data_IF_520811797314
#
_entry.id   IF_520811797314
#
_cell.length_a   1.000
_cell.length_b   1.000
_cell.length_c   1.000
_cell.angle_alpha   90.00
_cell.angle_beta   90.00
_cell.angle_gamma   90.00
#
_symmetry.space_group_name_H-M   'P 1'
#
loop_
_entity.id
_entity.type
_entity.pdbx_description
1 polymer ?
#
# COMPACT_ATOMS: atom_id res chain seq x y z
N UNK A 1 -15.85 48.13 6.48
CA UNK A 1 -15.61 47.61 7.90
C UNK A 1 -15.19 45.97 7.68
N UNK A 2 -14.10 46.15 7.93
CA UNK A 2 -13.54 45.24 9.10
C UNK A 2 -13.47 43.78 8.96
N UNK A 3 -12.27 43.09 9.02
CA UNK A 3 -11.92 41.96 9.92
C UNK A 3 -12.41 40.59 8.85
N UNK A 4 -11.26 39.95 8.56
CA UNK A 4 -11.32 38.31 9.06
C UNK A 4 -10.98 37.90 10.30
N UNK A 5 -10.71 36.13 10.54
CA UNK A 5 -10.28 35.87 11.82
C UNK A 5 -9.18 34.86 11.13
N UNK A 6 -8.27 35.71 11.84
CA UNK A 6 -6.83 34.97 12.26
C UNK A 6 -7.06 34.75 13.42
N UNK A 7 -6.63 33.13 13.96
CA UNK A 7 -6.75 33.09 15.47
C UNK A 7 -5.07 32.76 15.66
N UNK A 8 -5.02 33.51 16.69
CA UNK A 8 -3.67 33.26 17.29
C UNK A 8 -3.38 32.43 18.78
N UNK A 9 -2.47 31.93 18.71
CA UNK A 9 -2.15 31.31 19.90
C UNK A 9 -1.62 31.55 20.95
N UNK A 10 -2.41 30.98 21.94
CA UNK A 10 -2.49 31.76 23.51
C UNK A 10 -1.13 31.61 23.94
N UNK A 11 -0.61 32.52 24.53
CA UNK A 11 0.55 32.53 25.30
C UNK A 11 -0.02 32.49 26.74
N UNK A 12 0.71 31.90 27.87
CA UNK A 12 0.33 32.09 29.29
C UNK A 12 1.99 31.22 29.67
N UNK A 13 2.69 31.77 31.29
CA UNK A 13 3.83 32.92 31.38
C UNK A 13 5.21 32.03 31.69
N UNK A 14 5.83 32.50 31.55
CA UNK A 14 7.53 32.60 31.96
C UNK A 14 7.55 32.88 33.70
N UNK A 15 7.56 31.75 34.52
CA UNK A 15 8.50 31.85 35.73
C UNK A 15 9.46 30.87 36.25
N UNK A 16 10.09 31.30 36.85
CA UNK A 16 10.91 30.32 37.59
C UNK A 16 12.31 29.31 35.91
N UNK A 17 13.45 30.27 36.26
CA UNK A 17 14.56 29.72 36.14
C UNK A 17 15.58 29.96 37.02
N UNK A 18 15.87 28.76 37.60
CA UNK A 18 17.03 28.40 38.41
C UNK A 18 18.19 27.69 37.71
N UNK A 19 19.37 29.06 38.14
CA UNK A 19 20.65 28.79 37.50
C UNK A 19 21.00 27.42 38.27
N UNK A 20 21.49 26.29 37.64
CA UNK A 20 22.32 24.95 37.64
C UNK A 20 23.38 24.51 37.21
N UNK A 21 24.72 25.61 37.38
CA UNK A 21 25.53 25.29 36.84
C UNK A 21 26.05 24.05 37.06
N UNK A 22 26.31 22.82 36.33
CA UNK A 22 27.42 21.83 36.42
C UNK A 22 28.31 21.68 35.58
N UNK A 23 29.25 21.70 35.93
CA UNK A 23 30.47 21.65 35.29
C UNK A 23 31.04 20.68 35.51
N UNK A 24 31.09 19.30 34.19
CA UNK A 24 31.35 17.54 34.41
C UNK A 24 32.38 17.98 33.30
N UNK A 25 34.11 17.72 33.74
CA UNK A 25 34.86 17.61 33.12
C UNK A 25 35.06 15.81 32.91
N UNK A 26 35.02 15.14 31.88
CA UNK A 26 35.41 13.60 31.75
C UNK A 26 36.63 13.80 30.64
N UNK A 27 37.36 12.82 31.11
CA UNK A 27 38.85 12.89 30.09
C UNK A 27 38.25 11.78 28.68
N UNK A 28 38.80 12.32 27.76
CA UNK A 28 39.17 11.96 26.52
C UNK A 28 39.57 10.49 26.55
N UNK A 29 38.82 9.23 26.24
CA UNK A 29 39.41 8.36 25.49
C UNK A 29 38.38 7.55 24.11
N UNK A 30 39.58 7.89 23.55
CA UNK A 30 38.97 7.43 21.93
C UNK A 30 39.09 5.75 21.58
N UNK A 31 37.88 5.30 21.51
CA UNK A 31 37.96 3.65 21.78
C UNK A 31 37.35 3.60 19.84
N UNK A 32 37.88 2.90 18.96
CA UNK A 32 37.75 2.61 17.63
C UNK A 32 35.94 2.04 17.39
N UNK A 33 36.32 2.53 16.03
CA UNK A 33 34.58 2.79 15.63
C UNK A 33 34.49 1.22 14.85
N UNK A 34 33.93 0.53 15.53
CA UNK A 34 33.30 -1.02 14.67
C UNK A 34 32.57 -0.35 13.46
N UNK A 35 32.61 -0.64 12.34
CA UNK A 35 31.27 -0.09 10.93
C UNK A 35 30.93 -1.81 11.52
N UNK A 36 30.01 -1.56 11.40
CA UNK A 36 28.60 -2.25 11.28
C UNK A 36 28.20 -2.23 10.35
N UNK A 37 28.84 -3.39 9.46
CA UNK A 37 28.45 -3.59 7.99
C UNK A 37 27.08 -4.68 8.17
N UNK A 38 25.66 -3.82 7.71
CA UNK A 38 24.43 -4.60 7.99
C UNK A 38 24.64 -5.36 6.98
N UNK A 39 24.36 -6.71 7.17
CA UNK A 39 24.27 -7.48 5.75
C UNK A 39 23.04 -7.52 5.16
N UNK A 40 22.82 -7.10 4.49
CA UNK A 40 21.10 -6.99 3.46
C UNK A 40 21.49 -8.02 2.87
N UNK A 41 21.27 -9.16 3.41
CA UNK A 41 21.15 -10.46 2.59
C UNK A 41 19.24 -10.66 2.23
N UNK A 42 19.10 -10.05 0.84
CA UNK A 42 17.97 -10.10 0.04
C UNK A 42 17.78 -11.96 -0.56
N UNK A 43 17.11 -12.64 -0.15
CA UNK A 43 17.05 -13.53 -0.93
C UNK A 43 16.03 -13.43 -2.46
N UNK A 44 16.84 -13.54 -3.23
CA UNK A 44 16.08 -14.05 -4.54
C UNK A 44 14.89 -14.21 -4.93
N UNK A 45 14.70 -12.78 -5.43
CA UNK A 45 13.51 -12.72 -6.66
C UNK A 45 13.95 -12.96 -8.25
N UNK A 46 13.41 -13.79 -8.46
CA UNK A 46 13.22 -14.51 -10.26
C UNK A 46 13.24 -13.27 -11.19
N UNK A 47 14.75 -13.78 -11.58
CA UNK A 47 14.39 -13.60 -13.11
C UNK A 47 14.34 -12.95 -13.76
N UNK A 48 14.22 -11.49 -13.98
CA UNK A 48 13.37 -10.59 -15.30
C UNK A 48 14.87 -9.81 -15.70
N UNK A 49 15.77 -9.32 -14.49
CA UNK A 49 16.77 -8.48 -15.07
C UNK A 49 18.37 -9.03 -14.19
N UNK A 50 18.63 -10.18 -15.88
CA UNK A 50 20.09 -9.96 -15.43
C UNK A 50 20.36 -8.57 -16.16
N UNK A 51 21.47 -7.77 -15.59
CA UNK A 51 22.27 -6.87 -15.77
C UNK A 51 23.54 -7.19 -15.87
N UNK A 52 24.14 -7.75 -16.89
CA UNK A 52 25.69 -7.66 -16.83
C UNK A 52 25.71 -6.45 -16.49
N UNK A 53 27.65 -5.95 -15.75
CA UNK A 53 27.97 -4.70 -15.39
C UNK A 53 28.08 -4.05 -16.95
N UNK A 54 27.16 -3.15 -17.28
CA UNK A 54 27.38 -2.06 -18.32
C UNK A 54 27.84 -0.94 -17.23
N UNK A 55 28.64 -0.52 -18.52
CA UNK A 55 29.35 1.09 -18.04
C UNK A 55 28.24 2.04 -18.33
N UNK A 56 28.30 2.92 -16.98
CA UNK A 56 27.36 4.10 -16.78
C UNK A 56 26.58 4.36 -18.52
N UNK A 57 25.77 4.73 -18.85
CA UNK A 57 25.17 4.97 -20.22
C UNK A 57 24.88 6.20 -19.88
N UNK A 58 26.22 7.07 -20.19
CA UNK A 58 26.18 8.61 -20.47
C UNK A 58 25.12 8.89 -21.57
N UNK A 59 24.21 10.30 -21.21
CA UNK A 59 23.21 10.46 -22.00
C UNK A 59 23.88 10.91 -23.60
N UNK A 60 23.68 10.25 -24.62
CA UNK A 60 23.60 10.57 -25.96
C UNK A 60 23.71 12.56 -25.77
N UNK A 61 24.59 12.28 -26.91
CA UNK A 61 24.74 14.07 -27.51
C UNK A 61 23.78 14.77 -28.25
N UNK A 62 22.98 13.89 -28.93
CA UNK A 62 21.69 14.30 -29.53
C UNK A 62 20.58 14.65 -29.02
N UNK A 63 20.02 15.95 -29.08
CA UNK A 63 18.76 16.57 -28.59
C UNK A 63 17.65 15.37 -28.65
N UNK A 64 17.62 14.80 -29.59
CA UNK A 64 16.46 14.24 -30.00
C UNK A 64 16.41 12.52 -28.54
N UNK A 65 17.81 12.02 -29.16
CA UNK A 65 18.18 10.98 -28.55
C UNK A 65 18.25 11.06 -26.90
N UNK A 66 18.46 12.04 -26.45
CA UNK A 66 18.95 12.37 -25.21
C UNK A 66 17.37 12.32 -24.55
N UNK A 67 16.50 13.17 -24.83
CA UNK A 67 15.03 13.44 -24.72
C UNK A 67 14.39 12.06 -24.53
N UNK A 68 14.85 10.81 -25.60
CA UNK A 68 14.30 9.71 -25.45
C UNK A 68 14.69 8.87 -24.20
N UNK A 69 16.23 9.21 -24.00
CA UNK A 69 16.90 8.59 -23.31
C UNK A 69 16.35 9.08 -21.57
N UNK A 70 16.36 10.11 -21.36
CA UNK A 70 14.98 10.73 -20.11
C UNK A 70 14.03 10.22 -19.57
N UNK A 71 13.13 10.04 -21.18
CA UNK A 71 11.65 9.70 -21.09
C UNK A 71 12.08 7.97 -20.71
N UNK A 72 12.72 7.18 -21.34
CA UNK A 72 13.00 5.97 -20.70
C UNK A 72 13.72 5.60 -19.44
N UNK A 73 14.37 6.75 -18.62
CA UNK A 73 14.88 6.44 -17.18
C UNK A 73 13.66 7.13 -16.09
N UNK A 74 12.47 7.97 -16.82
CA UNK A 74 11.66 8.40 -16.28
C UNK A 74 10.73 7.55 -15.84
N UNK A 75 10.34 6.40 -16.93
CA UNK A 75 9.84 5.47 -16.81
C UNK A 75 10.08 4.57 -16.19
N UNK A 76 11.20 3.87 -16.36
CA UNK A 76 11.74 2.91 -15.23
C UNK A 76 11.52 3.18 -13.96
N UNK A 77 11.94 4.99 -13.74
CA UNK A 77 11.43 5.21 -11.86
C UNK A 77 9.89 5.03 -11.95
N UNK A 78 8.97 5.44 -12.78
CA UNK A 78 7.46 5.55 -12.37
C UNK A 78 6.68 4.23 -12.62
N UNK A 79 7.42 3.41 -13.25
CA UNK A 79 6.73 1.68 -13.08
C UNK A 79 7.39 0.77 -12.18
N UNK A 80 8.54 1.65 -11.39
CA UNK A 80 8.94 1.12 -9.96
C UNK A 80 8.29 1.38 -8.94
N UNK A 81 8.21 2.56 -8.71
CA UNK A 81 7.78 3.45 -7.93
C UNK A 81 6.31 3.78 -7.97
N UNK A 82 5.35 2.63 -7.62
CA UNK A 82 3.72 2.54 -7.32
C UNK A 82 3.26 3.47 -6.10
N UNK A 83 4.15 3.51 -5.28
CA UNK A 83 3.98 4.66 -4.15
C UNK A 83 5.28 4.76 -3.71
N UNK A 84 4.62 5.90 -2.76
CA UNK A 84 5.62 6.71 -1.78
C UNK A 84 6.78 5.88 -1.22
N UNK A 85 6.72 4.94 -1.02
CA UNK A 85 7.70 3.77 -0.39
C UNK A 85 8.68 3.29 -1.46
N UNK A 86 7.99 2.76 -2.41
CA UNK A 86 8.54 2.63 -3.71
C UNK A 86 9.88 3.69 -4.21
N UNK A 87 8.88 4.88 -4.63
CA UNK A 87 9.65 6.08 -5.16
C UNK A 87 10.93 6.92 -4.06
N UNK A 88 10.58 6.03 -2.75
CA UNK A 88 12.20 6.71 -1.90
C UNK A 88 13.16 5.44 -1.77
N UNK A 89 12.49 4.16 -1.95
CA UNK A 89 13.42 2.97 -1.84
C UNK A 89 14.24 3.17 -3.54
N UNK A 90 13.62 3.49 -4.77
CA UNK A 90 14.44 3.53 -5.85
C UNK A 90 15.08 4.90 -6.03
N UNK A 91 14.70 5.88 -5.47
CA UNK A 91 15.95 7.16 -4.94
C UNK A 91 16.90 6.49 -4.12
N UNK A 92 16.88 6.07 -3.49
CA UNK A 92 17.77 5.48 -2.61
C UNK A 92 19.03 4.98 -3.11
N UNK A 93 18.30 3.80 -3.64
CA UNK A 93 19.14 2.74 -4.60
C UNK A 93 19.51 3.71 -5.45
N UNK A 94 19.55 4.48 -6.05
CA UNK A 94 20.51 5.44 -7.10
C UNK A 94 21.16 5.79 -6.86
N UNK A 95 20.88 6.90 -5.61
CA UNK A 95 21.74 7.47 -4.79
C UNK A 95 23.47 6.96 -4.04
N UNK A 96 22.73 5.56 -3.43
CA UNK A 96 23.84 4.72 -3.19
C UNK A 96 24.92 4.27 -4.23
N UNK A 97 23.92 4.33 -5.04
CA UNK A 97 24.59 3.84 -6.73
C UNK A 97 25.85 4.81 -7.57
N UNK A 98 25.22 5.92 -6.54
CA UNK A 98 26.66 7.35 -7.20
C UNK A 98 26.82 7.60 -6.48
N UNK A 99 27.40 7.56 -5.21
CA UNK A 99 28.32 7.36 -4.45
C UNK A 99 27.74 8.17 -3.20
N UNK A 100 25.89 8.42 -3.22
CA UNK A 100 25.92 9.04 -1.52
C UNK A 100 26.17 7.89 -0.70
N UNK A 101 26.42 8.58 0.83
CA UNK A 101 25.90 7.76 2.35
C UNK A 101 24.99 7.73 2.28
N UNK A 102 24.39 7.04 3.03
CA UNK A 102 23.10 6.97 3.86
C UNK A 102 23.24 7.42 5.12
N UNK A 103 22.76 8.24 5.96
CA UNK A 103 22.74 8.53 7.09
C UNK A 103 21.77 8.46 7.79
N UNK A 104 21.53 8.39 9.35
CA UNK A 104 20.28 8.04 9.86
C UNK A 104 20.69 9.21 10.87
N UNK A 105 18.98 9.66 10.71
CA UNK A 105 18.67 10.86 11.22
C UNK A 105 19.17 10.93 13.56
N UNK A 106 18.89 9.65 13.60
CA UNK A 106 19.07 9.22 15.02
C UNK A 106 20.19 9.28 15.38
N UNK A 107 21.60 9.53 14.47
CA UNK A 107 22.50 9.68 14.84
C UNK A 107 23.23 10.82 14.93
N UNK A 108 24.75 10.99 15.26
CA UNK A 108 25.45 12.59 15.35
C UNK A 108 26.17 12.77 14.05
N UNK A 109 25.82 13.77 13.17
CA UNK A 109 26.49 13.48 11.92
C UNK A 109 27.67 14.01 11.70
N UNK A 110 28.63 13.67 11.27
CA UNK A 110 29.95 13.78 10.79
C UNK A 110 30.09 14.24 8.97
N UNK A 111 29.69 15.66 8.81
CA UNK A 111 29.58 15.87 7.84
C UNK A 111 30.66 16.39 6.87
N UNK A 112 31.04 15.99 5.81
CA UNK A 112 32.63 16.67 5.15
C UNK A 112 32.47 17.29 3.62
N UNK A 113 32.88 18.00 3.69
CA UNK A 113 33.26 18.98 2.60
C UNK A 113 33.67 17.99 1.36
N UNK A 114 32.76 18.19 -0.09
CA UNK A 114 33.36 17.33 -1.07
C UNK A 114 31.80 15.98 -0.84
N UNK A 115 31.76 15.47 0.25
CA UNK A 115 30.87 15.05 0.88
C UNK A 115 29.53 14.51 0.73
N UNK A 116 28.49 13.42 -0.46
CA UNK A 116 27.51 13.28 -0.75
C UNK A 116 26.19 12.65 0.10
N UNK A 117 25.38 13.15 0.83
CA UNK A 117 24.60 12.39 1.77
C UNK A 117 22.84 12.08 1.38
N UNK A 118 22.24 11.00 2.26
CA UNK A 118 20.89 11.20 2.11
C UNK A 118 20.63 10.42 3.15
N UNK A 119 19.16 11.19 3.95
CA UNK A 119 18.66 10.19 4.59
C UNK A 119 17.08 10.04 4.37
N UNK A 120 16.60 9.04 4.82
CA UNK A 120 15.17 9.21 4.89
C UNK A 120 14.01 9.44 5.88
N UNK A 121 13.03 9.57 5.74
CA UNK A 121 11.98 9.57 7.15
C UNK A 121 10.88 8.87 6.56
N UNK A 122 10.47 8.70 7.39
CA UNK A 122 9.24 7.52 7.35
C UNK A 122 9.17 6.14 6.37
N UNK A 123 10.19 6.40 5.53
CA UNK A 123 10.32 5.47 3.98
C UNK A 123 9.19 6.25 3.41
N UNK A 124 8.96 7.22 2.82
CA UNK A 124 8.15 8.25 2.12
C UNK A 124 8.78 9.62 1.78
N UNK A 125 9.31 9.79 2.61
CA UNK A 125 10.09 11.21 2.56
C UNK A 125 11.90 10.88 2.15
N UNK A 126 12.44 11.61 1.38
CA UNK A 126 13.84 11.18 1.14
C UNK A 126 14.58 12.59 0.93
N UNK A 127 15.68 12.98 1.52
CA UNK A 127 16.68 13.98 1.72
C UNK A 127 17.62 13.81 1.12
N UNK A 128 18.62 14.29 0.28
CA UNK A 128 19.59 13.96 -0.51
C UNK A 128 20.41 15.57 -0.47
N UNK A 129 21.76 15.63 -0.50
CA UNK A 129 22.61 16.58 -0.11
C UNK A 129 23.88 16.02 -1.06
N UNK A 130 24.62 17.42 -1.51
CA UNK A 130 26.09 17.09 -1.86
C UNK A 130 26.46 18.33 -1.11
N UNK A 131 27.76 18.29 -0.15
CA UNK A 131 28.76 19.64 0.50
C UNK A 131 29.58 19.90 -0.50
N UNK A 132 29.44 20.94 -0.82
CA UNK A 132 30.54 22.12 -2.04
C UNK A 132 32.04 21.69 -1.13
N UNK A 133 32.77 21.40 -1.96
CA UNK A 133 33.82 21.45 -1.53
C UNK A 133 34.50 22.80 -1.19
N UNK A 134 34.08 23.66 -1.41
CA UNK A 134 34.61 24.99 -0.28
C UNK A 134 33.44 25.63 0.50
N UNK A 135 32.54 25.03 1.05
CA UNK A 135 31.50 25.13 1.70
C UNK A 135 31.73 25.21 3.67
N UNK A 136 31.47 26.47 3.67
CA UNK A 136 32.00 26.39 5.46
C UNK A 136 30.54 26.85 5.52
N UNK A 137 30.40 26.99 7.29
CA UNK A 137 29.51 26.99 7.83
C UNK A 137 29.08 28.83 7.59
N UNK A 138 28.06 28.70 7.56
CA UNK A 138 27.03 30.23 7.01
C UNK A 138 27.02 30.28 5.44
N UNK A 139 27.16 29.56 4.82
CA UNK A 139 26.73 29.37 3.52
C UNK A 139 25.54 29.38 3.21
N UNK A 140 25.48 29.30 1.80
CA UNK A 140 23.66 29.13 0.98
C UNK A 140 23.46 27.76 0.62
N UNK A 141 22.35 27.17 0.53
CA UNK A 141 21.52 25.71 -0.22
C UNK A 141 21.31 26.39 -1.49
N UNK A 142 21.42 25.44 -2.53
CA UNK A 142 20.88 25.19 -3.51
C UNK A 142 19.61 24.41 -3.44
N UNK A 143 18.68 24.63 -3.36
CA UNK A 143 17.27 23.14 -3.07
C UNK A 143 16.33 23.22 -4.24
N UNK A 144 16.32 21.81 -4.35
CA UNK A 144 15.01 21.53 -5.20
C UNK A 144 14.29 20.93 -4.63
N UNK A 145 12.98 20.92 -4.34
CA UNK A 145 11.66 20.60 -3.84
C UNK A 145 11.16 19.77 -4.86
N UNK A 146 10.53 18.59 -4.16
CA UNK A 146 9.14 18.07 -5.17
C UNK A 146 8.42 17.07 -3.79
N UNK A 147 7.67 16.02 -4.25
CA UNK A 147 6.50 15.27 -3.29
C UNK A 147 6.64 13.89 -4.22
N UNK A 148 6.47 12.68 -3.81
CA UNK A 148 6.55 11.24 -3.50
C UNK A 148 5.45 10.83 -3.63
N UNK A 149 4.50 11.50 -3.46
CA UNK A 149 3.16 10.80 -3.25
C UNK A 149 1.71 11.31 -4.19
N UNK A 150 1.20 10.66 -4.90
CA UNK A 150 0.12 10.88 -5.81
C UNK A 150 -1.33 10.77 -5.34
N UNK A 151 -2.27 11.32 -5.65
CA UNK A 151 -3.64 11.20 -5.11
C UNK A 151 -3.95 9.39 -5.61
N UNK A 152 -4.45 9.22 -4.66
CA UNK A 152 -4.95 7.14 -5.13
C UNK A 152 -5.91 6.60 -4.34
N UNK A 153 -6.22 5.59 -4.17
CA UNK A 153 -6.86 4.77 -3.22
C UNK A 153 -5.75 3.52 -2.13
N UNK A 154 -6.21 4.26 -0.76
CA UNK A 154 -5.58 3.52 0.37
C UNK A 154 -6.14 2.45 0.61
N UNK A 155 -5.82 1.46 1.49
CA UNK A 155 -6.73 0.26 2.29
C UNK A 155 -7.08 1.19 3.52
N UNK A 156 -8.48 1.34 4.09
CA UNK A 156 -8.27 1.37 5.56
C UNK A 156 -7.93 0.21 6.08
N UNK A 157 -7.24 0.46 7.46
CA UNK A 157 -6.77 -0.11 8.22
C UNK A 157 -7.66 -1.58 8.44
N UNK A 158 -9.17 -1.69 8.52
CA UNK A 158 -9.93 -2.54 8.66
C UNK A 158 -10.63 -2.75 7.11
N UNK A 159 -9.67 -3.02 6.64
CA UNK A 159 -9.70 -3.25 4.70
C UNK A 159 -10.84 -4.49 3.98
N UNK A 160 -11.00 -5.80 5.52
CA UNK A 160 -12.30 -6.76 4.85
C UNK A 160 -13.32 -6.37 4.57
N UNK A 161 -14.39 -6.54 3.76
CA UNK A 161 -15.70 -6.26 3.69
C UNK A 161 -15.88 -7.41 2.68
N UNK A 162 -17.76 -7.76 2.84
CA UNK A 162 -18.18 -9.05 1.71
C UNK A 162 -20.01 -8.26 1.83
N UNK A 163 -19.97 -8.06 0.53
CA UNK A 163 -20.91 -7.67 -0.27
C UNK A 163 -21.42 -8.45 -1.28
N UNK A 164 -23.08 -8.61 -1.67
CA UNK A 164 -23.36 -9.17 -2.63
C UNK A 164 -22.49 -10.88 -2.71
N UNK A 165 -22.28 -11.83 -1.89
CA UNK A 165 -21.36 -12.50 -2.61
C UNK A 165 -19.94 -12.50 -3.14
N UNK A 166 -19.08 -10.76 -3.01
CA UNK A 166 -17.87 -10.86 -3.84
C UNK A 166 -17.16 -10.66 -1.80
N UNK A 167 -15.54 -10.89 -1.81
CA UNK A 167 -14.76 -10.09 -1.26
C UNK A 167 -14.43 -9.02 -1.21
N UNK A 168 -14.49 -8.26 -0.67
CA UNK A 168 -14.17 -6.28 -1.46
C UNK A 168 -12.90 -5.84 -0.46
N UNK A 169 -12.83 -4.71 -0.61
CA UNK A 169 -11.44 -4.12 0.19
C UNK A 169 -12.30 -2.78 0.45
N UNK A 170 -12.42 -2.21 2.07
CA UNK A 170 -12.44 -1.06 2.22
C UNK A 170 -11.34 -0.26 1.83
N UNK A 171 -11.61 0.93 0.50
CA UNK A 171 -10.73 2.15 0.72
C UNK A 171 -10.74 3.31 1.31
N UNK A 172 -10.26 4.48 1.18
CA UNK A 172 -9.72 5.60 1.39
C UNK A 172 -9.61 6.57 0.51
N UNK A 173 -10.15 7.32 0.11
CA UNK A 173 -9.37 8.42 -1.59
C UNK A 173 -8.93 8.72 -0.56
N UNK A 174 -6.93 9.24 -1.19
CA UNK A 174 -6.46 10.32 -0.59
C UNK A 174 -5.96 10.99 -2.08
N UNK A 175 -5.78 12.75 -1.13
CA UNK A 175 -5.93 13.08 -2.02
C UNK A 175 -7.02 13.82 -3.07
N UNK A 176 -6.91 14.76 -3.81
CA UNK A 176 -7.80 15.41 -4.75
C UNK A 176 -7.88 14.70 -6.27
N UNK A 177 -7.69 12.81 -6.29
CA UNK A 177 -8.22 12.19 -7.38
C UNK A 177 -9.36 12.33 -8.15
N UNK A 178 -9.51 11.47 -9.80
CA UNK A 178 -10.31 11.81 -10.48
C UNK A 178 -10.71 10.48 -10.54
N UNK A 179 -11.40 10.22 -9.22
CA UNK A 179 -12.07 8.58 -8.95
C UNK A 179 -12.87 8.18 -10.10
N UNK A 180 -13.63 8.76 -10.92
CA UNK A 180 -13.69 7.55 -12.19
C UNK A 180 -12.93 7.13 -13.21
N UNK A 181 -11.50 7.79 -12.82
CA UNK A 181 -10.99 7.05 -13.90
C UNK A 181 -10.46 5.88 -13.86
N UNK A 182 -10.37 5.19 -12.08
CA UNK A 182 -10.11 4.31 -11.13
C UNK A 182 -11.05 3.00 -11.81
N UNK A 183 -12.39 3.52 -11.97
CA UNK A 183 -13.45 2.07 -12.67
C UNK A 183 -12.81 1.84 -13.84
N UNK A 184 -13.24 0.29 -14.38
CA UNK A 184 -12.63 -0.90 -15.10
C UNK A 184 -11.18 -0.43 -15.55
N UNK A 185 -10.76 -0.34 -14.50
CA UNK A 185 -9.52 -0.47 -14.56
C UNK A 185 -8.71 -2.02 -14.09
N UNK A 186 -7.65 -2.45 -14.43
CA UNK A 186 -6.69 -3.45 -13.83
C UNK A 186 -5.93 -3.26 -12.44
N UNK A 187 -6.19 -3.47 -11.23
CA UNK A 187 -5.63 -2.89 -10.26
C UNK A 187 -5.05 -3.73 -9.42
N UNK A 188 -4.27 -3.61 -9.21
CA UNK A 188 -2.78 -4.65 -8.04
C UNK A 188 -3.27 -4.00 -6.54
N UNK A 189 -1.88 -4.40 -5.97
CA UNK A 189 -1.69 -3.28 -4.86
C UNK A 189 -0.42 -2.95 -4.50
N UNK A 190 0.29 -2.22 -4.00
CA UNK A 190 1.46 -2.04 -3.69
C UNK A 190 1.47 -1.16 -2.40
N UNK A 191 2.91 -1.04 -1.39
CA UNK A 191 2.67 -0.25 -0.02
C UNK A 191 3.96 -0.93 0.43
N UNK A 192 4.04 -1.06 2.22
CA UNK A 192 4.38 -1.17 3.05
C UNK A 192 3.45 -2.49 3.97
N UNK A 193 4.45 -3.34 4.75
CA UNK A 193 4.00 -4.29 5.50
C UNK A 193 4.80 -4.24 7.01
N UNK A 194 4.15 -4.10 7.85
CA UNK A 194 4.56 -4.26 9.35
C UNK A 194 4.82 -6.16 9.49
N UNK A 195 5.70 -6.75 9.58
CA UNK A 195 6.08 -8.28 9.47
C UNK A 195 6.58 -8.10 11.70
N UNK A 196 5.87 -9.12 12.10
CA UNK A 196 6.77 -9.65 13.26
C UNK A 196 7.61 -10.84 12.98
N UNK A 197 8.90 -10.36 13.33
CA UNK A 197 10.11 -11.32 12.73
C UNK A 197 10.50 -12.00 13.95
N UNK A 198 11.18 -13.34 14.23
CA UNK A 198 11.41 -14.03 15.09
C UNK A 198 12.80 -13.33 15.87
N UNK A 199 13.27 -13.11 16.45
CA UNK A 199 14.85 -12.60 17.36
C UNK A 199 15.46 -13.73 17.07
N UNK A 200 16.60 -13.90 15.80
CA UNK A 200 17.52 -14.46 15.66
C UNK A 200 19.11 -14.01 16.13
N UNK A 201 18.61 -13.17 17.04
CA UNK A 201 20.14 -12.92 17.67
C UNK A 201 19.75 -13.32 18.95
N UNK A 202 20.80 -14.03 19.48
CA UNK A 202 20.95 -14.63 20.81
C UNK A 202 22.20 -13.67 21.39
N UNK A 203 22.64 -12.28 20.86
CA UNK A 203 23.77 -11.43 21.43
C UNK A 203 23.16 -10.26 21.73
N UNK A 204 21.80 -9.65 22.00
CA UNK A 204 20.86 -9.07 22.48
C UNK A 204 20.52 -9.34 24.11
N UNK A 205 21.01 -9.44 25.06
CA UNK A 205 20.49 -9.74 26.40
C UNK A 205 19.68 -9.36 26.95
N UNK A 206 19.20 -7.57 26.90
CA UNK A 206 18.83 -6.93 27.27
C UNK A 206 17.12 -6.59 26.88
N UNK A 207 16.81 -6.87 25.66
CA UNK A 207 15.37 -6.85 25.09
C UNK A 207 14.49 -8.11 25.37
N UNK A 208 14.01 -8.48 26.51
CA UNK A 208 13.04 -9.55 26.59
C UNK A 208 12.33 -10.03 25.45
N UNK A 209 13.05 -11.01 24.54
CA UNK A 209 12.43 -11.98 23.74
C UNK A 209 11.30 -11.53 22.76
N UNK A 210 11.33 -10.06 22.99
CA UNK A 210 10.30 -9.02 21.82
C UNK A 210 10.62 -9.51 20.24
N UNK A 211 9.73 -9.81 19.39
CA UNK A 211 9.66 -10.21 18.11
C UNK A 211 10.03 -8.59 17.73
N UNK A 212 11.12 -8.63 16.67
CA UNK A 212 11.56 -7.48 16.19
C UNK A 212 10.65 -7.35 15.00
N UNK A 213 10.10 -6.20 14.86
CA UNK A 213 8.98 -5.87 13.67
C UNK A 213 9.84 -5.03 12.79
N UNK A 214 9.65 -5.22 11.33
CA UNK A 214 10.39 -5.14 10.13
C UNK A 214 9.21 -4.73 9.54
N UNK A 215 9.59 -3.29 8.48
CA UNK A 215 9.08 -3.24 7.45
C UNK A 215 9.64 -3.76 6.20
N UNK A 216 8.47 -4.31 5.43
CA UNK A 216 8.62 -4.67 4.23
C UNK A 216 7.89 -4.07 2.93
N UNK A 217 8.43 -3.88 1.73
CA UNK A 217 7.83 -3.63 0.61
C UNK A 217 7.42 -4.65 -0.01
N UNK A 218 6.11 -4.48 -0.69
CA UNK A 218 5.07 -5.83 -1.54
C UNK A 218 4.67 -4.61 -2.49
N UNK A 219 4.63 -5.06 -4.16
CA UNK A 219 4.26 -4.94 -5.22
C UNK A 219 3.35 -6.24 -5.54
N UNK A 220 2.18 -6.13 -5.93
CA UNK A 220 1.71 -7.48 -6.70
C UNK A 220 1.01 -6.40 -7.66
N UNK A 221 1.63 -6.89 -8.72
CA UNK A 221 2.22 -6.21 -10.46
C UNK A 221 1.23 -7.34 -11.40
N UNK A 222 0.01 -7.67 -10.55
CA UNK A 222 -0.41 -8.61 -11.73
C UNK A 222 -2.28 -8.30 -11.38
N UNK A 223 -3.09 -8.54 -11.97
CA UNK A 223 -4.60 -8.02 -11.78
C UNK A 223 -5.35 -8.46 -10.68
N UNK A 224 -5.28 -8.06 -9.72
CA UNK A 224 -6.23 -8.54 -8.33
C UNK A 224 -7.15 -8.11 -8.02
N UNK A 225 -7.74 -7.08 -8.17
CA UNK A 225 -8.48 -6.08 -7.96
C UNK A 225 -9.27 -5.47 -8.98
N UNK A 226 -10.91 -4.75 -8.91
CA UNK A 226 -11.33 -4.08 -10.01
C UNK A 226 -12.66 -3.56 -9.13
N UNK A 227 -12.69 -2.03 -9.95
CA UNK A 227 -13.39 -1.58 -9.69
C UNK A 227 -14.65 -1.41 -10.32
N UNK A 228 -15.80 -2.04 -10.81
CA UNK A 228 -16.56 -2.18 -12.28
C UNK A 228 -17.77 -0.79 -11.86
N UNK A 229 -17.96 -0.17 -13.09
CA UNK A 229 -18.65 0.42 -13.19
C UNK A 229 -20.04 -0.63 -13.51
N UNK A 230 -21.50 0.53 -12.95
CA UNK A 230 -22.76 -0.16 -12.71
C UNK A 230 -22.91 0.38 -14.37
N UNK A 231 -23.95 -0.97 -15.08
CA UNK A 231 -24.30 -0.99 -15.87
C UNK A 231 -24.85 -0.04 -16.73
N UNK A 232 -25.12 0.60 -17.85
CA UNK A 232 -25.89 1.73 -18.36
C UNK A 232 -26.98 1.17 -18.27
N UNK A 233 -27.51 0.08 -18.41
CA UNK A 233 -28.90 -0.23 -18.67
C UNK A 233 -29.71 0.27 -17.38
N UNK A 234 -29.01 0.29 -16.12
CA UNK A 234 -29.13 0.35 -14.87
C UNK A 234 -29.10 1.53 -14.20
N UNK A 235 -28.41 2.52 -14.98
CA UNK A 235 -27.99 3.81 -15.01
C UNK A 235 -28.45 4.69 -16.32
N UNK A 236 -29.02 5.18 -16.92
CA UNK A 236 -29.43 5.65 -18.20
C UNK A 236 -28.83 7.11 -18.25
N UNK A 237 -29.05 7.92 -17.24
CA UNK A 237 -28.96 8.79 -17.46
C UNK A 237 -27.35 9.94 -17.01
N UNK A 238 -26.63 8.70 -17.20
CA UNK A 238 -24.72 8.69 -16.73
C UNK A 238 -24.57 9.59 -17.80
N UNK A 239 -25.11 10.16 -18.76
CA UNK A 239 -24.24 10.29 -19.90
C UNK A 239 -24.68 11.86 -19.99
N UNK A 240 -25.76 12.30 -19.24
CA UNK A 240 -25.92 13.71 -19.35
C UNK A 240 -25.97 14.18 -18.00
N UNK A 241 -26.54 13.74 -16.81
CA UNK A 241 -26.25 13.91 -15.37
C UNK A 241 -24.76 13.70 -15.02
N UNK A 242 -23.68 13.61 -15.88
CA UNK A 242 -22.62 13.13 -15.16
C UNK A 242 -22.13 12.02 -14.49
N UNK A 243 -21.50 10.96 -14.21
CA UNK A 243 -20.95 9.92 -13.21
C UNK A 243 -20.61 10.76 -12.08
N UNK A 244 -21.28 10.60 -10.95
CA UNK A 244 -20.93 10.90 -9.75
C UNK A 244 -20.71 9.73 -8.84
N UNK A 245 -19.63 8.91 -8.50
CA UNK A 245 -19.56 7.98 -7.96
C UNK A 245 -19.15 8.13 -6.15
N UNK A 246 -20.55 8.04 -5.34
CA UNK A 246 -19.99 8.16 -4.01
C UNK A 246 -18.70 7.13 -3.28
N UNK A 247 -17.69 8.25 -3.00
CA UNK A 247 -16.16 7.34 -2.64
C UNK A 247 -16.45 6.38 -1.71
N UNK A 248 -17.32 6.41 -0.72
CA UNK A 248 -17.68 5.71 0.78
C UNK A 248 -18.17 4.20 -0.09
N UNK A 249 -19.46 4.20 -1.04
CA UNK A 249 -20.25 2.94 -1.09
C UNK A 249 -19.36 2.59 -2.87
N UNK A 250 -19.34 3.27 -3.59
CA UNK A 250 -18.73 2.92 -4.95
C UNK A 250 -17.31 2.77 -5.06
N UNK A 251 -16.76 3.07 -4.46
CA UNK A 251 -15.19 2.57 -4.56
C UNK A 251 -14.25 0.76 -4.35
N UNK A 252 -14.76 0.44 -3.49
CA UNK A 252 -14.76 -0.74 -2.97
C UNK A 252 -14.57 -1.74 -4.47
N UNK A 253 -13.14 -1.53 -4.51
CA UNK A 253 -12.82 -2.84 -5.65
C UNK A 253 -13.00 -4.19 -5.19
N UNK A 254 -13.74 -5.10 -6.15
CA UNK A 254 -13.86 -6.55 -6.00
C UNK A 254 -12.40 -7.71 -5.67
N UNK A 255 -12.44 -7.77 -4.74
CA UNK A 255 -10.88 -9.10 -4.45
C UNK A 255 -11.21 -10.49 -5.04
N UNK A 256 -12.42 -11.41 -4.38
CA UNK A 256 -12.87 -12.53 -4.80
C UNK A 256 -14.16 -13.02 -4.86
N UNK A 257 -15.26 -13.92 -5.17
CA UNK A 257 -16.30 -14.32 -5.19
C UNK A 257 -16.06 -15.48 -3.76
N UNK A 258 -17.03 -14.64 -2.90
CA UNK A 258 -16.65 -15.95 -1.56
C UNK A 258 -16.83 -17.33 -1.51
N UNK A 259 -17.91 -18.21 -2.90
CA UNK A 259 -17.68 -19.47 -3.27
C UNK A 259 -16.18 -19.69 -4.02
N UNK A 260 -15.54 -19.28 -4.64
CA UNK A 260 -13.81 -19.69 -5.00
C UNK A 260 -12.78 -19.36 -3.82
N UNK A 261 -13.22 -18.23 -2.79
CA UNK A 261 -12.74 -18.69 -1.59
C UNK A 261 -12.72 -19.56 -0.59
N UNK A 262 -14.02 -20.00 -0.53
CA UNK A 262 -14.24 -21.05 0.09
C UNK A 262 -13.26 -22.19 -0.07
N UNK A 263 -13.56 -22.43 -1.63
CA UNK A 263 -13.21 -23.75 -2.41
C UNK A 263 -11.95 -23.93 -1.70
N UNK A 264 -10.91 -22.55 -2.28
CA UNK A 264 -9.91 -22.77 -2.43
C UNK A 264 -8.68 -22.91 -0.91
N UNK A 265 -9.96 -22.42 0.00
CA UNK A 265 -9.32 -23.08 1.63
C UNK A 265 -9.61 -24.46 1.93
N UNK A 266 -10.96 -24.97 1.50
CA UNK A 266 -10.97 -26.33 1.54
C UNK A 266 -10.34 -27.33 0.97
N UNK A 267 -9.40 -27.08 0.55
CA UNK A 267 -8.32 -27.83 -0.36
C UNK A 267 -7.25 -28.42 0.53
N UNK A 268 -6.88 -27.51 1.68
CA UNK A 268 -5.79 -27.25 2.81
C UNK A 268 -6.57 -27.96 3.93
N UNK A 269 -7.60 -28.53 4.20
CA UNK A 269 -7.75 -29.08 5.67
C UNK A 269 -8.43 -30.51 5.45
N UNK A 270 -8.09 -31.22 3.86
CA UNK A 270 -9.08 -32.65 3.90
C UNK A 270 -8.47 -33.00 2.77
N UNK A 271 -6.55 -33.31 3.06
CA UNK A 271 -6.32 -34.67 1.89
C UNK A 271 -4.99 -34.76 2.88
N UNK A 272 -5.18 -35.92 4.02
CA UNK A 272 -4.47 -37.51 4.21
C UNK A 272 -4.55 -38.18 3.73
N UNK A 273 -3.62 -39.06 3.04
CA UNK A 273 -4.76 -40.19 2.33
C UNK A 273 -5.54 -40.81 2.24
N UNK A 274 -6.20 -41.44 1.49
CA UNK A 274 -6.42 -42.95 0.59
C UNK A 274 -7.22 -42.91 0.24
N UNK A 275 -7.02 -43.59 -1.28
CA UNK A 275 -7.51 -44.35 -1.84
C UNK A 275 -8.72 -43.94 -2.66
N UNK A 276 -8.58 -44.81 -4.30
CA UNK A 276 -9.91 -44.61 -5.59
C UNK A 276 -10.38 -45.99 -5.25
N UNK A 277 -11.93 -46.13 -5.57
CA UNK A 277 -12.17 -46.84 -6.51
C UNK A 277 -13.27 -46.19 -7.78
N UNK A 278 -12.71 -46.18 -9.19
CA UNK A 278 -13.72 -46.79 -9.91
C UNK A 278 -14.95 -46.47 -11.08
N UNK A 279 -14.36 -45.54 -11.92
CA UNK A 279 -15.55 -45.37 -13.02
C UNK A 279 -17.01 -46.37 -12.80
N UNK A 280 -18.27 -46.02 -13.01
CA UNK A 280 -19.10 -46.40 -13.82
C UNK A 280 -19.88 -45.39 -14.16
N UNK A 281 -19.65 -45.16 -15.70
CA UNK A 281 -20.83 -44.32 -16.74
C UNK A 281 -21.91 -45.25 -16.68
N UNK A 282 -23.03 -44.30 -16.25
CA UNK A 282 -24.38 -44.96 -17.16
C UNK A 282 -25.12 -43.41 -17.77
N UNK A 283 -25.44 -43.86 -18.92
CA UNK A 283 -25.89 -43.05 -20.25
C UNK A 283 -27.24 -43.42 -20.19
N UNK A 284 -27.95 -42.13 -20.04
CA UNK A 284 -29.12 -41.69 -20.92
C UNK A 284 -29.81 -40.52 -21.31
N UNK A 285 -29.99 -39.83 -22.37
CA UNK A 285 -30.80 -39.28 -23.31
C UNK A 285 -31.56 -38.02 -22.84
N UNK A 286 -31.24 -36.89 -23.26
CA UNK A 286 -32.46 -35.88 -24.19
C UNK A 286 -33.51 -36.46 -24.01
N UNK A 287 -34.82 -35.51 -23.91
CA UNK A 287 -35.91 -34.83 -24.90
C UNK A 287 -36.69 -33.92 -24.13
N UNK A 288 -37.32 -33.11 -24.67
CA UNK A 288 -37.95 -31.49 -23.90
C UNK A 288 -38.67 -31.39 -23.22
N UNK A 289 -39.13 -30.58 -22.63
CA UNK A 289 -40.83 -30.18 -22.22
C UNK A 289 -40.79 -28.67 -22.51
N UNK A 290 -41.31 -28.13 -23.33
CA UNK A 290 -42.17 -26.79 -23.46
C UNK A 290 -42.85 -26.35 -22.12
N UNK A 291 -43.32 -25.30 -21.57
CA UNK A 291 -43.92 -24.48 -21.46
C UNK A 291 -43.27 -23.30 -20.90
N UNK A 292 -44.38 -21.84 -21.33
CA UNK A 292 -44.71 -20.99 -21.28
C UNK A 292 -45.09 -19.94 -20.22
N UNK A 293 -44.66 -18.96 -20.08
CA UNK A 293 -45.20 -17.96 -18.70
C UNK A 293 -46.72 -17.70 -18.27
N UNK A 294 -47.02 -17.09 -17.11
CA UNK A 294 -48.49 -16.12 -16.95
C UNK A 294 -47.78 -14.77 -17.07
N UNK A 295 -48.55 -13.66 -17.62
CA UNK A 295 -48.11 -12.55 -17.49
C UNK A 295 -48.25 -11.62 -16.23
N UNK A 296 -48.08 -10.58 -16.26
CA UNK A 296 -47.64 -9.96 -14.78
C UNK A 296 -49.79 -9.03 -14.42
N UNK A 297 -49.55 -8.86 -12.97
CA UNK A 297 -51.00 -8.35 -12.49
C UNK A 297 -50.22 -6.98 -11.38
N UNK A 298 -50.51 -5.77 -12.14
CA UNK A 298 -50.33 -4.63 -11.72
C UNK A 298 -51.40 -4.72 -10.62
N UNK A 299 -50.88 -3.67 -9.26
CA UNK A 299 -51.23 -2.38 -9.17
C UNK A 299 -51.14 -1.72 -8.15
N UNK A 300 -50.90 -0.10 -8.18
CA UNK A 300 -51.21 1.08 -6.81
C UNK A 300 -50.30 0.60 -5.66
N UNK A 301 -49.70 2.07 -5.46
CA UNK A 301 -49.10 2.41 -4.18
C UNK A 301 -50.16 3.12 -2.98
N UNK A 302 -49.58 3.02 -1.74
CA UNK A 302 -50.60 3.34 -0.55
C UNK A 302 -49.52 4.35 0.26
N UNK A 303 -49.22 5.52 0.60
CA UNK A 303 -48.64 6.19 1.41
C UNK A 303 -49.69 5.77 3.08
N UNK A 304 -48.68 5.28 3.89
CA UNK A 304 -49.71 6.00 5.25
C UNK A 304 -48.63 5.89 6.17
N UNK A 305 -48.54 7.08 6.73
CA UNK A 305 -48.00 7.29 8.08
C UNK A 305 -48.06 6.57 9.67
N UNK A 306 -47.21 6.42 10.41
CA UNK A 306 -47.95 6.11 11.86
C UNK A 306 -47.04 5.68 12.41
N UNK A 307 -46.54 5.90 13.12
CA UNK A 307 -46.30 6.16 14.52
C UNK A 307 -46.03 4.65 15.31
N UNK A 308 -44.53 4.42 16.37
CA UNK A 308 -43.66 4.34 17.13
C UNK A 308 -45.08 3.56 18.25
N UNK A 309 -44.89 2.47 18.86
CA UNK A 309 -45.12 2.14 20.28
C UNK A 309 -44.17 1.78 20.91
N UNK A 310 -43.79 1.62 22.50
CA UNK A 310 -42.84 1.96 23.35
C UNK A 310 -42.65 0.11 23.93
N UNK A 311 -41.61 -0.17 24.40
CA UNK A 311 -41.20 -1.29 24.79
C UNK A 311 -41.45 -1.70 26.06
N UNK A 312 -41.75 -2.92 26.67
CA UNK A 312 -41.74 -3.32 27.85
C UNK A 312 -40.83 -3.91 28.29
N UNK A 313 -40.27 -3.78 29.98
CA UNK A 313 -39.19 -4.12 30.68
C UNK A 313 -39.99 -5.45 31.24
N UNK A 314 -38.81 -6.41 31.48
CA UNK A 314 -39.01 -7.29 33.03
C UNK A 314 -39.22 -8.85 32.33
N UNK A 315 -37.28 -9.49 32.01
CA UNK A 315 -37.12 -10.59 33.14
C UNK A 315 -37.89 -11.93 32.64
N UNK A 316 -36.53 -12.99 32.38
CA UNK A 316 -36.45 -14.29 33.35
C UNK A 316 -35.04 -14.66 32.41
N UNK A 317 -33.83 -14.83 33.28
CA UNK A 317 -32.81 -15.39 32.95
C UNK A 317 -33.08 -17.19 32.78
N UNK A 318 -32.42 -17.66 31.80
CA UNK A 318 -32.56 -19.05 31.66
C UNK A 318 -31.43 -19.27 31.37
N UNK A 319 -29.71 -19.99 31.98
CA UNK A 319 -28.22 -20.48 31.87
C UNK A 319 -28.61 -20.63 30.46
N UNK A 320 -28.43 -20.56 29.13
CA UNK A 320 -27.54 -20.94 28.20
C UNK A 320 -25.83 -21.10 28.13
N UNK A 321 -24.67 -22.18 28.16
CA UNK A 321 -23.23 -21.96 28.09
C UNK A 321 -23.34 -20.84 26.89
N UNK A 322 -22.34 -20.38 27.14
CA UNK A 322 -21.87 -19.72 26.14
C UNK A 322 -21.08 -20.50 24.92
N UNK A 323 -21.51 -19.93 23.55
CA UNK A 323 -20.59 -20.97 22.57
C UNK A 323 -19.01 -20.87 22.85
N UNK A 324 -18.48 -21.88 22.93
CA UNK A 324 -17.22 -22.02 22.66
C UNK A 324 -16.14 -21.24 21.60
N UNK A 325 -15.40 -20.52 22.20
CA UNK A 325 -14.72 -19.71 21.03
C UNK A 325 -14.36 -20.10 19.94
N UNK A 326 -14.75 -18.80 18.79
CA UNK A 326 -14.98 -19.27 17.39
C UNK A 326 -13.95 -20.03 16.92
N UNK A 327 -14.03 -21.18 16.34
CA UNK A 327 -12.46 -21.58 15.85
C UNK A 327 -11.64 -20.73 15.69
N UNK A 328 -10.33 -20.56 15.51
CA UNK A 328 -9.23 -19.52 15.12
C UNK A 328 -10.04 -19.26 13.74
N UNK A 329 -9.96 -17.85 13.85
CA UNK A 329 -10.73 -17.38 12.79
C UNK A 329 -10.03 -17.77 11.67
N UNK A 330 -10.37 -17.96 9.94
CA UNK A 330 -9.88 -18.32 9.01
C UNK A 330 -9.22 -16.86 8.59
N UNK A 331 -8.00 -15.97 8.42
CA UNK A 331 -7.25 -15.35 7.80
C UNK A 331 -8.11 -14.89 6.43
N UNK A 332 -8.28 -13.50 6.12
CA UNK A 332 -9.07 -13.08 5.32
C UNK A 332 -8.23 -13.40 4.32
N UNK A 333 -9.01 -13.31 2.66
CA UNK A 333 -8.35 -13.49 1.40
C UNK A 333 -6.78 -12.58 1.30
N UNK A 334 -7.33 -11.54 1.91
CA UNK A 334 -6.19 -9.97 2.28
C UNK A 334 -5.29 -10.78 3.11
N UNK A 335 -5.53 -11.12 3.57
CA UNK A 335 -3.89 -11.12 4.49
C UNK A 335 -3.21 -12.64 4.44
N UNK A 336 -3.69 -13.64 3.31
CA UNK A 336 -3.22 -14.80 2.93
C UNK A 336 -2.62 -14.51 1.89
N UNK A 337 -2.67 -12.93 1.51
CA UNK A 337 -2.32 -12.79 -0.08
C UNK A 337 -1.16 -12.23 0.43
N UNK A 338 -0.81 -10.98 1.05
CA UNK A 338 -0.05 -10.66 1.40
C UNK A 338 1.10 -11.58 2.47
N UNK A 339 0.75 -12.66 3.08
CA UNK A 339 1.58 -13.39 3.63
C UNK A 339 2.02 -14.78 2.73
N UNK A 340 1.55 -14.84 1.61
CA UNK A 340 2.23 -15.47 0.51
C UNK A 340 3.45 -14.73 0.15
N UNK A 341 3.21 -13.34 -0.81
CA UNK A 341 3.94 -12.56 -1.24
C UNK A 341 5.18 -12.38 -0.21
N UNK A 342 5.03 -12.16 0.97
CA UNK A 342 6.09 -11.72 1.86
C UNK A 342 6.77 -13.26 2.53
N UNK A 343 6.29 -14.15 2.15
CA UNK A 343 6.87 -15.69 2.93
C UNK A 343 7.19 -15.34 3.85
N UNK A 344 6.03 -15.05 4.75
CA UNK A 344 5.67 -15.37 6.05
C UNK A 344 4.39 -16.02 6.75
N UNK A 345 3.52 -15.93 7.98
CA UNK A 345 2.30 -16.55 8.26
C UNK A 345 1.68 -14.90 8.11
N UNK A 346 0.22 -15.26 8.00
CA UNK A 346 -0.58 -14.84 8.07
C UNK A 346 -0.67 -14.02 9.63
N UNK A 347 -0.02 -14.48 10.77
CA UNK A 347 -0.35 -13.69 12.10
C UNK A 347 1.53 -13.14 12.42
N UNK A 348 2.03 -13.31 11.27
CA UNK A 348 2.68 -12.30 11.14
C UNK A 348 2.61 -11.04 11.05
N UNK A 349 1.86 -10.74 9.91
CA UNK A 349 1.19 -9.39 9.84
C UNK A 349 0.69 -8.61 10.48
N UNK A 350 1.65 -7.68 10.99
CA UNK A 350 0.75 -6.75 11.76
C UNK A 350 0.12 -5.76 11.64
N UNK A 351 0.33 -4.76 10.56
CA UNK A 351 -0.61 -3.83 9.76
C UNK A 351 0.46 -3.84 8.28
N UNK A 352 -0.61 -2.91 7.59
CA UNK A 352 0.10 -2.75 6.70
C UNK A 352 -0.41 -1.09 6.10
N UNK A 353 0.41 -0.05 5.38
CA UNK A 353 -0.56 0.83 4.54
C UNK A 353 -0.12 0.59 2.83
N UNK A 354 -1.32 0.56 2.09
CA UNK A 354 -1.27 0.02 0.76
C UNK A 354 -2.06 0.73 0.02
N UNK A 355 -1.68 0.65 -0.90
CA UNK A 355 -2.23 1.95 -2.35
C UNK A 355 -2.88 0.49 -3.12
N UNK A 356 -3.94 0.44 -3.53
CA UNK A 356 -4.53 0.36 -4.84
C UNK A 356 -3.78 1.40 -6.09
N UNK A 357 -3.30 0.33 -7.02
CA UNK A 357 -2.31 1.20 -8.27
C UNK A 357 -2.89 0.26 -9.23
N UNK A 358 -3.13 1.05 -10.28
CA UNK A 358 -2.82 0.55 -11.84
C UNK A 358 -1.71 0.00 -11.83
N UNK A 359 -2.10 -1.51 -12.89
CA UNK A 359 -1.24 -2.71 -13.64
C UNK A 359 -0.51 -2.04 -14.71
N UNK A 360 -1.15 -1.00 -15.31
CA UNK A 360 -0.33 -1.01 -17.36
C UNK A 360 0.30 -0.13 -16.93
N UNK A 361 1.91 -0.06 -17.04
CA UNK A 361 3.07 -0.26 -17.39
C UNK A 361 2.90 1.48 -17.96
N UNK A 362 3.90 2.27 -17.56
CA UNK A 362 3.95 3.72 -18.36
C UNK A 362 4.57 3.24 -19.35
N UNK A 363 4.04 4.17 -20.87
CA UNK A 363 4.58 4.00 -21.77
C UNK A 363 5.32 5.17 -22.55
N UNK A 364 5.81 4.49 -23.91
CA UNK A 364 6.03 6.34 -24.16
C UNK A 364 5.11 5.57 -26.25
N UNK A 365 4.34 6.58 -26.29
CA UNK A 365 2.95 6.51 -27.36
C UNK A 365 3.23 7.89 -28.01
N UNK A 366 1.69 7.65 -28.47
CA UNK A 366 1.79 9.21 -29.63
C UNK A 366 1.75 8.48 -30.99
N UNK A 367 1.59 8.87 -32.45
CA UNK A 367 1.52 8.36 -33.59
C UNK A 367 2.96 8.63 -34.32
N UNK A 368 4.19 9.59 -33.33
CA UNK A 368 5.44 9.43 -33.42
C UNK A 368 6.44 9.31 -32.33
N UNK A 369 5.88 8.62 -31.16
CA UNK A 369 6.56 8.39 -29.85
C UNK A 369 7.07 9.72 -29.21
N UNK A 370 6.31 10.47 -28.86
CA UNK A 370 6.68 11.85 -28.52
C UNK A 370 5.59 11.89 -26.99
N UNK A 371 5.01 10.94 -26.68
CA UNK A 371 4.16 11.76 -25.62
C UNK A 371 4.22 10.59 -24.27
N UNK A 372 4.46 10.84 -23.46
CA UNK A 372 4.48 9.25 -22.41
C UNK A 372 3.45 9.29 -21.78
N UNK A 373 2.17 8.14 -21.87
CA UNK A 373 1.47 7.85 -20.70
C UNK A 373 2.05 7.14 -19.49
N UNK A 374 1.57 7.62 -18.22
CA UNK A 374 1.51 7.06 -17.14
C UNK A 374 0.73 7.75 -16.11
N UNK A 375 0.28 6.85 -15.18
CA UNK A 375 -0.83 7.28 -14.37
C UNK A 375 0.57 7.86 -13.15
N UNK A 376 0.37 9.23 -11.94
CA UNK A 376 1.07 9.43 -11.15
C UNK A 376 2.23 10.86 -11.70
N UNK A 377 1.73 11.41 -12.90
CA UNK A 377 2.61 12.73 -12.99
C UNK A 377 2.51 13.50 -11.97
#
# INVERSE_FOLDING_TARGET
>A
MLSPFIHSPSVLPRQYLKRFSFSVNFPSRSLPILSAKANLKQKNFSSCCAHDTEKQDMPPKDFTEKGRFYSKKLLDFINYSWTPYHAVEYASRQLLEHGFVAISERDAWNLQPGGRYFFTRNNTTIVAFAVGKKYTSGNGFYMVGAHTDSPCLKLKPIATATHSGYHQLNIEPYGGGLWHTWFDRDLGLAGRVLVRQESSDSSRPDVSNAPLIRQRLVKIDRPILRIPMLAIHLQRDIGTAGFKPNPQTNLGPILASTAKAQLLGADKEGKAATESPAVKEDSLSTAPSTASPPAPVADTAVLTTGSNPAAPKGVKEDGGECPLDPPASRPSPLLTLLSKELGCSPSDVLDYELHVCDTQAGVIGGGAGGVIFFGRV
#
